data_IF_829039356779
#
_entry.id   IF_829039356779
#
_cell.length_a   1.000
_cell.length_b   1.000
_cell.length_c   1.000
_cell.angle_alpha   90.00
_cell.angle_beta   90.00
_cell.angle_gamma   90.00
#
_symmetry.space_group_name_H-M   'P 1'
#
loop_
_entity.id
_entity.type
_entity.pdbx_description
1 polymer ?
#
# COMPACT_ATOMS: atom_id res chain seq x y z
N UNK A 1 -11.23 13.37 26.14
CA UNK A 1 -12.49 13.53 24.99
C UNK A 1 -11.89 14.75 24.45
N UNK A 2 -11.85 15.82 25.13
CA UNK A 2 -11.89 17.11 24.51
C UNK A 2 -10.65 17.43 23.47
N UNK A 3 -9.25 16.78 23.57
CA UNK A 3 -8.50 16.33 22.82
C UNK A 3 -8.60 15.81 21.16
N UNK A 4 -9.51 14.34 21.95
CA UNK A 4 -10.04 13.86 20.60
C UNK A 4 -10.74 14.73 19.66
N UNK A 5 -11.88 15.36 20.44
CA UNK A 5 -12.80 16.57 19.20
C UNK A 5 -11.90 17.46 18.70
N UNK A 6 -11.22 18.28 19.77
CA UNK A 6 -10.27 19.09 18.95
C UNK A 6 -9.14 18.84 17.85
N UNK A 7 -8.26 17.77 17.60
CA UNK A 7 -7.65 16.95 16.78
C UNK A 7 -8.85 16.62 15.71
N UNK A 8 -10.00 16.18 15.76
CA UNK A 8 -10.81 15.94 14.51
C UNK A 8 -11.68 17.31 13.64
N UNK A 9 -11.51 18.06 14.84
CA UNK A 9 -11.98 19.33 14.15
C UNK A 9 -10.75 20.15 13.63
N UNK A 10 -9.56 19.97 13.74
CA UNK A 10 -8.50 20.61 13.23
C UNK A 10 -8.29 19.79 11.57
N UNK A 11 -8.71 19.38 11.14
CA UNK A 11 -8.67 18.10 9.91
C UNK A 11 -10.50 18.29 9.29
N UNK A 12 -10.54 17.42 8.39
CA UNK A 12 -12.15 16.98 7.59
C UNK A 12 -12.26 15.55 7.46
N UNK A 13 -13.70 15.72 8.09
CA UNK A 13 -14.66 14.10 8.28
C UNK A 13 -15.13 13.99 7.30
N UNK A 14 -14.47 12.87 6.02
CA UNK A 14 -15.30 12.94 5.14
C UNK A 14 -16.48 12.19 5.19
N UNK A 15 -17.59 12.19 3.80
CA UNK A 15 -19.03 11.19 3.98
C UNK A 15 -20.24 12.79 3.42
N UNK A 16 -20.79 12.05 2.31
CA UNK A 16 -22.15 12.75 2.11
C UNK A 16 -23.38 12.50 2.59
N UNK A 17 -23.46 11.31 3.65
CA UNK A 17 -24.69 11.36 4.80
C UNK A 17 -24.17 11.57 6.38
N UNK A 18 -25.28 11.64 7.24
CA UNK A 18 -24.74 11.93 9.15
C UNK A 18 -23.99 10.47 9.13
N UNK A 19 -24.39 9.25 8.92
CA UNK A 19 -23.90 7.80 8.80
C UNK A 19 -22.27 7.99 8.37
N UNK A 20 -21.96 8.49 7.21
CA UNK A 20 -20.57 8.14 6.46
C UNK A 20 -20.08 8.70 7.47
N UNK A 21 -20.31 9.89 7.62
CA UNK A 21 -19.41 10.75 8.48
C UNK A 21 -19.68 10.39 9.99
N UNK A 22 -20.25 10.25 10.18
CA UNK A 22 -20.13 9.41 11.83
C UNK A 22 -19.41 7.94 12.03
N UNK A 23 -19.21 6.87 11.00
CA UNK A 23 -18.28 5.95 10.68
C UNK A 23 -16.52 6.50 10.52
N UNK A 24 -16.63 7.41 9.45
CA UNK A 24 -15.47 8.48 9.09
C UNK A 24 -14.60 8.62 10.51
N UNK A 25 -15.34 9.57 11.44
CA UNK A 25 -15.26 10.20 12.33
C UNK A 25 -14.57 8.62 13.75
N UNK A 26 -15.17 8.00 13.28
CA UNK A 26 -14.89 7.12 14.14
C UNK A 26 -13.65 6.48 13.91
N UNK A 27 -13.07 5.84 12.32
CA UNK A 27 -11.83 5.50 11.40
C UNK A 27 -10.56 6.22 12.03
N UNK A 28 -11.22 7.27 11.96
CA UNK A 28 -10.00 8.52 12.53
C UNK A 28 -9.83 9.00 13.63
N UNK A 29 -10.56 8.78 14.44
CA UNK A 29 -10.19 8.44 16.27
C UNK A 29 -9.44 7.15 16.22
N UNK A 30 -9.87 5.78 15.60
CA UNK A 30 -9.45 4.54 15.98
C UNK A 30 -7.95 4.83 15.50
N UNK A 31 -7.99 5.28 14.17
CA UNK A 31 -6.04 5.61 13.73
C UNK A 31 -5.44 6.46 14.65
N UNK A 32 -5.85 7.74 15.40
CA UNK A 32 -5.67 8.11 16.28
C UNK A 32 -5.00 7.37 17.60
N UNK A 33 -5.85 6.50 18.01
CA UNK A 33 -5.60 5.89 19.41
C UNK A 33 -4.43 4.74 19.10
N UNK A 34 -4.12 4.07 17.47
CA UNK A 34 -3.21 3.44 17.11
C UNK A 34 -2.34 3.87 17.02
N UNK A 35 -2.23 5.34 17.17
CA UNK A 35 -0.51 6.11 16.21
C UNK A 35 0.05 6.21 17.83
N UNK A 36 1.32 5.92 18.04
CA UNK A 36 1.78 5.46 19.03
C UNK A 36 3.28 7.06 19.01
N UNK A 37 3.60 7.64 19.93
CA UNK A 37 4.60 8.58 20.27
C UNK A 37 5.46 8.39 18.98
N UNK A 38 6.14 7.36 18.82
CA UNK A 38 7.13 7.09 17.90
C UNK A 38 6.71 7.44 16.75
N UNK A 39 5.84 7.15 16.01
CA UNK A 39 5.17 7.42 14.61
C UNK A 39 4.65 6.37 14.58
N UNK A 40 4.98 4.70 15.23
CA UNK A 40 4.85 3.63 14.66
C UNK A 40 3.06 3.91 14.71
N UNK A 41 2.43 2.87 13.82
CA UNK A 41 1.24 2.63 13.93
C UNK A 41 0.29 1.41 14.65
N UNK A 42 0.01 0.87 15.51
CA UNK A 42 -0.48 -0.18 15.47
C UNK A 42 -1.38 -0.92 14.75
N UNK A 43 -0.78 -1.94 13.57
CA UNK A 43 -2.28 -2.91 13.08
C UNK A 43 -3.58 -2.88 13.82
N UNK A 44 -3.55 -3.47 15.17
CA UNK A 44 -4.74 -3.32 15.91
C UNK A 44 -4.02 -3.81 17.67
N UNK A 45 -4.89 -3.67 18.38
CA UNK A 45 -4.56 -3.13 19.66
C UNK A 45 -4.91 -5.04 20.14
N UNK A 46 -4.68 -6.08 19.36
CA UNK A 46 -5.31 -7.43 19.79
C UNK A 46 -3.96 -8.22 19.38
N UNK A 47 -3.32 -9.26 19.98
CA UNK A 47 -2.15 -10.04 20.32
C UNK A 47 -1.32 -9.95 18.96
N UNK A 48 -0.91 -11.00 17.60
CA UNK A 48 -0.18 -10.87 16.82
C UNK A 48 -0.39 -9.41 15.94
N UNK A 49 -1.71 -8.45 16.23
CA UNK A 49 -1.53 -7.14 15.31
C UNK A 49 -1.20 -6.11 16.37
N UNK A 50 -0.49 -6.37 17.41
CA UNK A 50 0.63 -5.24 18.09
C UNK A 50 1.43 -4.44 17.81
N UNK A 51 1.60 -5.11 15.96
CA UNK A 51 3.05 -4.40 15.47
C UNK A 51 2.91 -3.19 14.91
N UNK A 52 3.74 -2.72 14.10
CA UNK A 52 3.76 -2.11 12.66
C UNK A 52 4.32 -2.70 11.59
N UNK A 53 3.29 -2.57 10.25
CA UNK A 53 3.52 -2.78 9.12
C UNK A 53 3.64 -1.77 8.22
N UNK A 54 4.64 -1.58 7.29
CA UNK A 54 4.66 -0.27 6.31
C UNK A 54 3.69 -0.30 5.37
N UNK A 55 3.18 -1.45 5.39
CA UNK A 55 1.92 -1.91 4.41
C UNK A 55 0.95 -1.24 4.91
N UNK A 56 0.19 -1.20 6.01
CA UNK A 56 -0.78 -0.78 6.94
C UNK A 56 -0.36 0.54 7.28
N UNK A 57 0.58 0.67 7.42
CA UNK A 57 1.06 2.18 7.83
C UNK A 57 0.85 3.51 6.75
N UNK A 58 1.10 2.77 5.24
CA UNK A 58 0.92 3.78 4.70
C UNK A 58 -0.19 3.79 3.75
N UNK A 59 -1.55 3.05 4.07
CA UNK A 59 -2.54 3.27 4.18
C UNK A 59 -3.60 4.45 5.44
N UNK A 60 -2.70 4.55 6.23
CA UNK A 60 -2.81 5.18 7.52
C UNK A 60 -2.54 6.40 6.94
N UNK A 61 -1.34 6.46 6.83
CA UNK A 61 -0.43 7.97 5.93
C UNK A 61 -1.87 8.84 4.89
N UNK A 62 -2.10 7.69 4.09
CA UNK A 62 -3.02 8.66 2.95
C UNK A 62 -4.35 8.94 3.39
N UNK A 63 -4.86 8.32 4.15
CA UNK A 63 -6.06 8.72 5.14
C UNK A 63 -5.76 9.77 5.98
N UNK A 64 -4.74 10.17 6.53
CA UNK A 64 -4.21 10.86 7.54
C UNK A 64 -4.10 12.37 6.63
N UNK A 65 -3.56 12.27 5.54
CA UNK A 65 -3.19 13.23 4.57
C UNK A 65 -4.32 13.58 3.93
N UNK A 66 -5.16 12.82 3.62
CA UNK A 66 -6.25 13.17 2.70
C UNK A 66 -7.58 14.06 3.74
N UNK A 67 -7.49 14.02 4.43
CA UNK A 67 -8.37 14.49 6.09
C UNK A 67 -7.83 15.83 6.56
N UNK A 68 -6.21 16.21 5.99
CA UNK A 68 -5.41 17.08 6.56
C UNK A 68 -5.04 17.27 8.18
N UNK A 69 -4.70 16.22 8.13
CA UNK A 69 -3.88 15.47 9.79
C UNK A 69 -2.48 15.57 9.34
N UNK A 70 -1.91 15.99 8.41
CA UNK A 70 -0.58 16.15 7.40
C UNK A 70 0.84 15.74 9.06
N UNK A 71 0.41 16.48 9.45
CA UNK A 71 1.68 16.33 10.41
C UNK A 71 1.75 14.89 11.36
N UNK A 72 0.48 14.25 11.81
CA UNK A 72 0.46 12.99 12.04
C UNK A 72 1.48 12.17 11.05
N UNK A 73 0.90 12.23 9.54
CA UNK A 73 0.56 11.31 8.71
C UNK A 73 2.61 11.41 8.24
N UNK A 74 3.12 12.91 8.44
CA UNK A 74 4.65 12.32 8.55
C UNK A 74 5.77 12.33 9.79
N UNK A 75 4.81 11.94 10.87
CA UNK A 75 5.39 11.34 11.95
C UNK A 75 5.22 9.86 11.16
N UNK A 76 4.30 9.09 11.02
CA UNK A 76 4.68 7.77 10.27
C UNK A 76 5.36 7.74 9.58
N UNK A 77 5.52 8.81 8.59
CA UNK A 77 6.54 8.15 6.95
C UNK A 77 8.12 8.10 7.57
N UNK A 78 8.23 9.32 9.07
CA UNK A 78 9.80 9.39 9.49
C UNK A 78 9.84 8.40 10.65
N UNK A 79 9.08 7.51 10.85
CA UNK A 79 9.12 6.24 11.48
C UNK A 79 9.38 5.25 10.67
N UNK A 80 8.89 5.37 9.42
CA UNK A 80 8.97 3.80 8.10
C UNK A 80 10.71 4.45 7.81
N UNK A 81 10.83 5.65 7.79
CA UNK A 81 12.11 6.47 7.39
C UNK A 81 13.19 5.57 8.16
N UNK A 82 13.25 5.53 9.43
CA UNK A 82 14.19 5.05 10.95
C UNK A 82 13.67 3.84 10.96
N UNK A 83 12.57 3.16 10.66
CA UNK A 83 13.32 1.81 10.46
C UNK A 83 13.55 1.13 9.14
N UNK A 84 13.89 1.85 7.73
CA UNK A 84 14.14 0.88 6.99
C UNK A 84 15.73 0.28 6.78
N UNK A 85 15.65 -0.84 6.29
CA UNK A 85 17.13 -1.72 6.26
C UNK A 85 17.82 -1.17 5.77
N UNK A 86 19.15 -1.38 5.73
CA UNK A 86 20.28 -0.82 5.26
C UNK A 86 20.47 -1.17 3.44
N UNK A 87 19.43 -2.28 2.92
CA UNK A 87 19.60 -1.97 1.30
C UNK A 87 18.11 -1.66 0.64
N UNK A 88 17.50 -0.88 1.75
CA UNK A 88 16.40 0.21 1.61
C UNK A 88 15.11 -0.67 1.62
N UNK A 89 14.68 -1.91 2.07
CA UNK A 89 13.47 -2.93 2.10
C UNK A 89 13.15 -2.59 3.79
N UNK A 90 12.21 -3.00 4.37
CA UNK A 90 11.89 -3.44 5.44
C UNK A 90 11.77 -4.74 5.78
N UNK A 91 11.71 -4.80 7.08
CA UNK A 91 10.63 -5.99 7.53
C UNK A 91 9.67 -5.98 7.54
N UNK A 92 9.01 -7.43 7.61
CA UNK A 92 7.28 -7.29 7.33
C UNK A 92 6.64 -6.55 8.52
N UNK A 93 6.56 -6.42 9.59
CA UNK A 93 6.50 -5.62 10.74
C UNK A 93 7.99 -5.58 11.89
N UNK A 94 7.70 -4.64 12.60
CA UNK A 94 8.29 -3.71 13.45
C UNK A 94 7.47 -3.60 14.88
N UNK A 95 8.46 -3.88 15.94
CA UNK A 95 7.81 -3.35 16.89
C UNK A 95 7.37 -1.85 17.25
N UNK A 96 6.84 -1.55 17.80
CA UNK A 96 6.06 -0.01 18.18
C UNK A 96 7.39 1.04 18.76
N UNK A 97 8.13 0.67 19.10
CA UNK A 97 9.26 1.15 19.48
C UNK A 97 10.59 1.43 18.02
N UNK A 98 10.09 0.26 17.58
CA UNK A 98 11.45 0.55 16.47
C UNK A 98 12.67 -0.27 16.55
N UNK A 99 12.28 -1.22 17.60
CA UNK A 99 13.56 -2.41 18.11
C UNK A 99 13.94 -3.11 17.49
N UNK A 100 13.08 -3.34 15.61
CA UNK A 100 12.95 -4.57 15.04
C UNK A 100 11.96 -5.01 15.08
N UNK A 101 12.10 -6.23 14.06
CA UNK A 101 10.89 -7.17 14.13
C UNK A 101 10.75 -8.38 15.19
N UNK A 102 9.56 -8.69 15.39
CA UNK A 102 9.23 -8.86 16.53
C UNK A 102 9.07 -11.12 16.44
N UNK A 103 9.36 -10.94 15.20
CA UNK A 103 9.57 -12.49 14.62
C UNK A 103 10.30 -13.03 13.52
N UNK A 104 10.41 -13.88 13.39
CA UNK A 104 11.34 -14.26 11.80
C UNK A 104 10.54 -14.69 10.87
N UNK A 105 8.98 -13.64 10.47
CA UNK A 105 8.41 -13.61 9.85
C UNK A 105 9.41 -12.76 8.46
N UNK A 106 9.00 -13.67 7.22
CA UNK A 106 9.80 -13.02 5.74
C UNK A 106 9.02 -11.94 5.35
N UNK A 107 9.91 -10.85 4.98
CA UNK A 107 9.61 -10.03 4.77
C UNK A 107 9.15 -9.81 3.24
N UNK A 108 8.06 -8.42 3.13
CA UNK A 108 7.48 -8.25 1.98
C UNK A 108 7.79 -7.16 0.85
N UNK A 109 8.01 -7.50 -0.43
CA UNK A 109 8.29 -6.12 -0.93
C UNK A 109 7.49 -5.23 -1.51
N UNK A 110 6.38 -5.71 -1.47
CA UNK A 110 5.15 -4.82 -1.69
C UNK A 110 5.35 -3.20 -0.91
N UNK A 111 5.91 -3.57 0.58
CA UNK A 111 6.16 -2.42 1.36
C UNK A 111 7.49 -1.30 0.80
N UNK A 112 8.07 -1.50 -0.36
CA UNK A 112 8.87 -0.65 -1.02
C UNK A 112 7.49 -0.31 -2.53
N UNK A 113 6.74 -0.56 -3.01
CA UNK A 113 5.60 0.25 -3.30
C UNK A 113 4.73 0.86 -2.63
N UNK A 114 4.67 0.50 -1.34
CA UNK A 114 3.37 1.39 -0.50
C UNK A 114 3.92 2.41 0.07
N UNK A 115 5.05 2.49 0.85
CA UNK A 115 5.81 3.18 1.51
C UNK A 115 5.87 4.45 0.55
N UNK A 116 6.83 4.25 -0.54
CA UNK A 116 6.66 5.77 -1.39
C UNK A 116 5.85 6.33 -2.32
N UNK A 117 4.85 5.82 -2.28
CA UNK A 117 3.47 5.83 -2.59
C UNK A 117 2.99 6.71 -2.03
N UNK A 118 2.93 6.19 -0.51
CA UNK A 118 2.44 6.88 0.89
C UNK A 118 2.82 8.22 1.10
N UNK A 119 4.17 8.34 0.39
CA UNK A 119 4.71 9.86 0.61
C UNK A 119 4.39 10.76 -0.15
N UNK A 120 4.35 10.36 -1.38
CA UNK A 120 3.74 11.24 -2.31
C UNK A 120 2.19 11.55 -2.16
N UNK A 121 1.24 10.74 -1.49
CA UNK A 121 0.03 11.00 -1.06
C UNK A 121 -0.33 11.99 -0.02
N UNK A 122 1.39 11.87 0.64
CA UNK A 122 0.82 12.57 2.13
C UNK A 122 1.64 14.15 1.52
N UNK A 123 2.59 14.17 0.19
CA UNK A 123 3.43 15.17 -0.31
C UNK A 123 2.39 16.23 -0.63
N UNK A 124 1.47 15.62 -1.47
CA UNK A 124 0.13 16.19 -2.17
C UNK A 124 -0.52 16.96 -1.46
N UNK A 125 -0.78 16.05 -0.37
CA UNK A 125 -1.30 16.80 0.57
C UNK A 125 -0.67 17.98 2.15
N UNK A 126 0.26 18.15 1.56
CA UNK A 126 1.22 18.66 2.42
C UNK A 126 2.23 20.27 1.76
N UNK A 127 2.25 19.16 1.02
CA UNK A 127 3.57 20.63 -0.12
C UNK A 127 4.69 21.00 0.58
N UNK A 128 5.24 20.07 1.83
CA UNK A 128 6.27 20.31 2.62
C UNK A 128 7.75 20.11 1.56
N UNK A 129 8.22 20.64 0.99
CA UNK A 129 9.86 20.42 0.45
C UNK A 129 11.31 20.20 1.33
N UNK A 130 10.70 20.47 2.73
CA UNK A 130 11.66 20.59 3.70
C UNK A 130 11.33 18.76 4.00
N UNK A 131 10.22 18.40 4.16
CA UNK A 131 10.30 17.75 4.98
C UNK A 131 10.33 16.51 4.06
N UNK A 132 9.86 16.77 2.74
CA UNK A 132 10.30 16.03 1.75
C UNK A 132 11.33 15.50 1.22
N UNK A 133 12.62 16.85 1.33
CA UNK A 133 13.94 16.39 1.01
C UNK A 133 14.52 15.45 2.38
N UNK A 134 13.94 15.58 3.76
CA UNK A 134 14.64 14.32 4.34
C UNK A 134 13.61 13.07 4.39
N UNK A 135 12.71 12.77 3.76
CA UNK A 135 12.17 12.02 3.60
C UNK A 135 12.76 11.45 1.99
N UNK A 136 13.33 12.14 1.45
CA UNK A 136 13.46 11.32 0.04
C UNK A 136 14.58 10.57 -0.05
N UNK A 137 15.75 10.46 0.39
CA UNK A 137 16.66 9.39 0.82
C UNK A 137 16.02 7.88 1.09
N UNK A 138 14.95 7.46 2.07
CA UNK A 138 14.06 6.55 1.79
C UNK A 138 13.81 6.22 0.94
N UNK A 139 13.02 7.19 0.32
CA UNK A 139 11.87 6.99 -1.08
C UNK A 139 13.63 6.65 -1.97
N UNK A 140 14.16 7.19 -2.23
CA UNK A 140 15.58 6.72 -2.90
C UNK A 140 15.94 5.63 -3.56
N UNK A 141 16.47 5.05 -1.79
CA UNK A 141 16.84 3.39 -1.52
C UNK A 141 15.68 2.46 -1.52
N UNK A 142 14.81 2.84 -1.28
CA UNK A 142 13.55 1.56 -1.64
C UNK A 142 13.27 1.41 -2.87
N UNK A 143 13.41 2.28 -3.74
CA UNK A 143 13.12 2.34 -5.49
C UNK A 143 14.01 1.54 -5.37
N UNK A 144 15.46 2.17 -5.62
CA UNK A 144 16.43 1.46 -5.87
C UNK A 144 16.73 0.08 -6.29
N UNK A 145 16.05 -0.32 -4.97
CA UNK A 145 16.08 -1.75 -4.54
C UNK A 145 15.12 -2.10 -5.83
N UNK A 146 13.80 -2.21 -5.53
CA UNK A 146 13.13 -2.18 -6.95
C UNK A 146 13.24 -2.60 -7.81
N UNK A 147 14.20 -1.23 -8.67
CA UNK A 147 14.29 -1.15 -9.84
C UNK A 147 15.83 -2.90 -10.04
N UNK A 148 16.33 -2.56 -9.24
CA UNK A 148 17.43 -3.76 -9.55
C UNK A 148 16.72 -4.89 -9.32
N UNK A 149 15.95 -5.47 -8.70
CA UNK A 149 15.11 -6.67 -8.59
C UNK A 149 13.85 -6.94 -9.60
N UNK A 150 13.68 -5.73 -10.80
CA UNK A 150 12.84 -6.23 -11.47
C UNK A 150 14.50 -6.75 -12.76
N UNK A 151 13.15 -8.29 -13.10
CA UNK A 151 13.85 -9.21 -14.22
C UNK A 151 13.77 -8.52 -15.77
N UNK A 152 14.29 -9.58 -16.70
CA UNK A 152 14.28 -9.22 -17.82
C UNK A 152 12.79 -9.12 -18.28
N UNK A 153 11.83 -10.00 -17.67
CA UNK A 153 10.82 -9.72 -17.96
C UNK A 153 9.98 -8.39 -17.46
N UNK A 154 10.72 -7.27 -16.40
CA UNK A 154 10.27 -6.52 -15.70
C UNK A 154 9.18 -6.75 -14.72
N UNK A 155 9.31 -7.98 -14.33
CA UNK A 155 8.52 -8.40 -13.25
C UNK A 155 9.54 -8.24 -11.50
N UNK A 156 8.97 -8.03 -10.43
CA UNK A 156 9.62 -8.54 -9.51
C UNK A 156 9.72 -9.78 -9.21
N UNK A 157 10.82 -9.84 -8.27
CA UNK A 157 11.19 -11.98 -8.12
C UNK A 157 9.54 -12.46 -6.98
N UNK A 158 9.76 -13.70 -7.06
CA UNK A 158 8.71 -14.46 -6.39
C UNK A 158 9.36 -13.68 -4.98
N UNK A 159 7.91 -13.94 -3.54
CA UNK A 159 8.08 -13.86 -2.21
C UNK A 159 6.23 -14.00 -1.43
N UNK A 160 6.20 -13.44 -0.82
CA UNK A 160 5.17 -13.55 0.30
C UNK A 160 4.60 -11.83 -0.20
N UNK A 161 3.38 -12.32 -0.34
CA UNK A 161 2.22 -11.13 -1.17
C UNK A 161 1.90 -10.61 0.12
N UNK A 162 0.57 -9.57 0.26
CA UNK A 162 -0.24 -8.91 1.45
C UNK A 162 -0.58 -10.01 2.18
N UNK A 163 -1.08 -11.10 1.75
CA UNK A 163 -1.67 -12.67 2.76
C UNK A 163 -0.47 -12.83 3.39
N UNK A 164 0.63 -12.67 3.11
CA UNK A 164 2.32 -12.65 4.19
C UNK A 164 1.93 -14.48 3.72
N UNK A 165 1.66 -14.52 2.61
CA UNK A 165 2.07 -16.72 2.49
C UNK A 165 3.14 -16.47 1.29
N UNK A 166 3.72 -17.45 1.66
CA UNK A 166 5.23 -17.60 0.35
C UNK A 166 4.65 -17.61 -1.00
N UNK A 167 5.16 -17.54 -2.02
CA UNK A 167 4.75 -17.55 -3.26
C UNK A 167 6.00 -17.95 -3.99
N UNK A 168 5.76 -18.76 -5.11
CA UNK A 168 6.86 -19.62 -6.10
C UNK A 168 6.71 -18.75 -7.27
N UNK A 169 5.50 -17.56 -7.53
CA UNK A 169 5.49 -16.95 -8.79
C UNK A 169 5.28 -15.22 -8.07
N UNK A 170 5.71 -14.27 -8.93
CA UNK A 170 5.55 -13.24 -9.24
C UNK A 170 3.90 -12.56 -8.30
N UNK A 171 3.42 -12.13 -7.47
CA UNK A 171 2.26 -12.06 -7.64
C UNK A 171 1.37 -10.81 -7.85
N UNK A 172 0.17 -10.29 -8.34
CA UNK A 172 -0.56 -9.29 -8.21
C UNK A 172 -0.31 -8.20 -7.19
N UNK A 173 -0.45 -9.00 -6.13
CA UNK A 173 0.13 -8.07 -4.90
C UNK A 173 1.29 -7.38 -4.88
N UNK A 174 2.29 -8.21 -5.31
CA UNK A 174 2.95 -7.58 -5.10
C UNK A 174 3.34 -6.09 -6.34
N UNK A 175 3.31 -6.85 -7.42
CA UNK A 175 3.45 -6.00 -9.01
C UNK A 175 2.82 -4.75 -8.63
N UNK A 176 1.42 -4.52 -8.42
CA UNK A 176 0.66 -3.88 -8.48
C UNK A 176 1.19 -2.25 -7.74
N UNK A 177 1.57 -2.50 -6.60
CA UNK A 177 1.99 -1.36 -5.30
C UNK A 177 3.52 -0.99 -5.59
N UNK A 178 4.14 -2.13 -6.39
CA UNK A 178 5.47 -1.16 -6.68
C UNK A 178 5.31 -0.78 -7.96
N UNK A 179 4.37 -0.76 -8.98
CA UNK A 179 4.14 0.18 -9.80
C UNK A 179 3.60 1.52 -9.52
N UNK A 180 2.79 1.25 -8.23
CA UNK A 180 2.13 2.30 -7.66
C UNK A 180 3.25 3.51 -7.23
N UNK A 181 4.37 2.92 -6.34
CA UNK A 181 5.52 3.21 -5.80
C UNK A 181 6.81 3.72 -6.90
N UNK A 182 6.98 3.13 -7.99
CA UNK A 182 7.86 3.38 -8.92
C UNK A 182 7.14 4.94 -9.55
N UNK A 183 6.28 5.03 -9.86
CA UNK A 183 5.19 6.07 -10.27
C UNK A 183 5.18 7.15 -9.44
N UNK A 184 5.40 7.43 -8.25
CA UNK A 184 5.24 8.52 -7.58
C UNK A 184 6.63 8.00 -7.11
N UNK A 185 7.52 7.60 -7.38
CA UNK A 185 8.92 7.98 -7.17
C UNK A 185 9.46 9.09 -7.80
N UNK A 186 9.02 8.76 -9.09
CA UNK A 186 9.54 9.41 -9.98
C UNK A 186 8.67 11.08 -9.75
N UNK A 187 8.00 11.28 -9.42
CA UNK A 187 6.98 12.37 -9.29
C UNK A 187 7.71 13.10 -8.03
N UNK A 188 7.90 12.40 -7.33
CA UNK A 188 8.68 12.56 -5.63
C UNK A 188 10.28 12.88 -5.85
N UNK A 189 10.91 12.64 -7.27
CA UNK A 189 12.36 12.52 -8.02
C UNK A 189 12.30 13.98 -8.35
N UNK A 190 11.24 14.28 -9.26
CA UNK A 190 10.90 15.37 -9.94
C UNK A 190 11.08 16.51 -9.00
N UNK A 191 9.92 16.57 -8.19
CA UNK A 191 10.32 17.54 -7.16
C UNK A 191 11.14 18.13 -6.33
N UNK A 192 11.76 17.16 -5.73
CA UNK A 192 13.00 17.12 -5.12
C UNK A 192 14.14 17.74 -6.10
N UNK A 193 13.83 17.55 -7.36
CA UNK A 193 15.13 18.31 -8.13
C UNK A 193 16.43 17.28 -9.22
N UNK A 194 16.07 15.79 -8.67
CA UNK A 194 16.37 14.45 -8.89
C UNK A 194 16.12 14.42 -10.38
N UNK A 195 16.38 15.00 -11.46
CA UNK A 195 16.01 14.54 -12.85
C UNK A 195 16.44 13.37 -13.25
N UNK A 196 17.51 12.52 -13.01
CA UNK A 196 18.38 11.38 -13.57
C UNK A 196 17.40 10.03 -12.28
N UNK A 197 16.70 10.55 -11.55
CA UNK A 197 16.47 9.33 -10.67
C UNK A 197 15.00 9.31 -11.25
N UNK A 198 14.07 9.95 -11.17
CA UNK A 198 13.27 10.79 -11.92
C UNK A 198 13.21 9.66 -13.31
N UNK A 199 13.62 9.87 -14.30
CA UNK A 199 13.75 9.50 -15.62
C UNK A 199 13.78 8.05 -15.21
N UNK A 200 14.94 7.12 -14.34
CA UNK A 200 15.22 5.75 -14.23
C UNK A 200 13.57 5.48 -13.25
N UNK A 201 13.41 5.86 -12.63
CA UNK A 201 12.11 5.14 -11.89
C UNK A 201 10.49 5.40 -12.95
N UNK A 202 10.87 6.57 -13.90
CA UNK A 202 9.61 6.17 -14.66
C UNK A 202 9.94 5.28 -15.81
N UNK A 203 11.09 4.82 -16.46
CA UNK A 203 11.59 3.97 -17.01
C UNK A 203 11.24 2.18 -16.61
N UNK A 204 11.89 2.18 -15.32
CA UNK A 204 11.56 0.93 -14.55
C UNK A 204 9.74 0.90 -14.34
N UNK A 205 9.15 2.01 -13.82
CA UNK A 205 7.44 1.78 -14.07
C UNK A 205 7.22 1.50 -15.03
N UNK A 206 7.51 1.77 -16.65
CA UNK A 206 7.00 1.27 -17.47
C UNK A 206 7.09 -0.10 -17.78
N UNK A 207 8.71 -0.60 -17.40
CA UNK A 207 8.93 -2.18 -17.39
C UNK A 207 8.17 -2.80 -16.78
N UNK A 208 7.63 -2.53 -15.97
CA UNK A 208 6.58 -2.90 -14.73
C UNK A 208 5.21 -3.34 -15.45
N UNK A 209 5.28 -2.48 -15.93
CA UNK A 209 3.30 -1.80 -16.55
C UNK A 209 3.32 -2.86 -17.45
N UNK A 210 4.51 -3.46 -18.55
CA UNK A 210 4.66 -4.02 -19.74
C UNK A 210 4.68 -5.32 -19.22
N UNK A 211 5.07 -5.81 -17.81
CA UNK A 211 5.70 -7.20 -17.57
C UNK A 211 4.08 -7.50 -16.82
N UNK A 212 3.46 -6.49 -16.14
CA UNK A 212 2.03 -6.87 -15.95
C UNK A 212 1.34 -7.13 -17.22
N UNK A 213 1.14 -6.05 -17.97
CA UNK A 213 0.44 -6.48 -18.69
C UNK A 213 0.75 -8.13 -19.91
N UNK A 214 1.91 -8.04 -19.96
CA UNK A 214 2.03 -9.47 -20.53
C UNK A 214 1.97 -11.13 -20.17
N UNK A 215 2.14 -10.58 -18.55
CA UNK A 215 1.86 -11.79 -17.67
C UNK A 215 0.47 -11.97 -17.20
N UNK A 216 -0.09 -10.82 -16.45
CA UNK A 216 -1.35 -11.03 -15.79
C UNK A 216 -2.55 -10.82 -17.04
N UNK A 217 -2.31 -10.06 -17.40
CA UNK A 217 -3.56 -9.64 -18.55
C UNK A 217 -3.97 -10.41 -19.10
N UNK A 218 -3.45 -11.50 -19.75
CA UNK A 218 -4.21 -12.55 -20.53
C UNK A 218 -4.73 -13.83 -20.02
N UNK A 219 -4.52 -13.51 -18.77
CA UNK A 219 -4.93 -14.15 -17.24
C UNK A 219 -6.02 -13.74 -17.00
N UNK A 220 -6.03 -13.00 -16.53
CA UNK A 220 -7.30 -12.03 -16.15
C UNK A 220 -7.10 -11.63 -14.95
N UNK A 221 -5.24 -10.85 -14.54
CA UNK A 221 -5.20 -10.29 -13.65
C UNK A 221 -5.28 -11.49 -12.28
N UNK A 222 -5.04 -12.90 -12.40
CA UNK A 222 -5.13 -13.27 -11.07
C UNK A 222 -4.17 -13.38 -10.16
N UNK A 223 -4.30 -14.16 -9.20
CA UNK A 223 -3.08 -14.12 -7.76
C UNK A 223 -1.69 -14.02 -8.14
N UNK A 224 -1.16 -14.86 -9.14
CA UNK A 224 0.12 -14.94 -9.61
C UNK A 224 0.37 -15.29 -10.78
N UNK A 225 1.55 -14.46 -11.63
CA UNK A 225 1.77 -14.59 -12.77
C UNK A 225 1.80 -15.77 -13.35
N UNK A 226 1.97 -16.81 -13.29
CA UNK A 226 1.61 -17.96 -13.76
C UNK A 226 0.28 -19.22 -14.05
N UNK A 227 -0.56 -18.12 -13.66
CA UNK A 227 -2.21 -18.68 -13.44
C UNK A 227 -2.23 -19.83 -13.14
N UNK A 228 -1.41 -20.26 -11.90
CA UNK A 228 -1.82 -21.88 -11.13
C UNK A 228 -2.83 -20.88 -9.89
N UNK A 229 -2.75 -19.57 -9.42
CA UNK A 229 -3.51 -19.29 -8.45
C UNK A 229 -4.63 -18.35 -8.93
N UNK A 230 -5.57 -18.19 -8.18
CA UNK A 230 -6.95 -17.84 -8.25
C UNK A 230 -7.25 -16.52 -8.62
N UNK A 231 -8.20 -15.69 -8.62
CA UNK A 231 -8.60 -14.35 -8.46
C UNK A 231 -8.07 -13.91 -6.78
N UNK A 232 -7.41 -12.44 -6.99
CA UNK A 232 -6.91 -12.06 -5.94
C UNK A 232 -8.23 -10.12 -5.88
N UNK A 233 -8.01 -9.73 -4.78
CA UNK A 233 -8.52 -8.71 -4.63
C UNK A 233 -7.73 -7.61 -4.73
N UNK A 234 -6.13 -7.60 -4.99
CA UNK A 234 -5.40 -7.16 -5.44
C UNK A 234 -5.52 -6.49 -6.53
N UNK A 235 -6.19 -7.21 -7.83
CA UNK A 235 -6.46 -6.12 -8.48
C UNK A 235 -7.19 -4.82 -8.53
N UNK A 236 -7.41 -4.80 -7.78
CA UNK A 236 -7.84 -3.38 -7.50
C UNK A 236 -6.76 -2.08 -7.25
N UNK A 237 -5.72 -2.64 -6.62
CA UNK A 237 -4.39 -1.79 -6.95
C UNK A 237 -3.78 -1.75 -8.17
N UNK A 238 -4.45 -1.80 -9.74
CA UNK A 238 -4.21 -1.59 -10.52
C UNK A 238 -5.17 -0.49 -11.21
N UNK A 239 -6.28 0.19 -10.34
CA UNK A 239 -7.38 1.14 -10.28
C UNK A 239 -6.95 2.11 -9.42
N UNK A 240 -7.45 3.69 -10.36
CA UNK A 240 -7.21 4.39 -9.42
C UNK A 240 -8.02 4.16 -8.06
N UNK A 241 -7.68 5.07 -6.34
CA UNK A 241 -5.93 5.89 -6.71
C UNK A 241 -4.90 5.26 -7.07
N UNK A 242 -4.90 4.05 -7.15
CA UNK A 242 -2.93 3.82 -6.59
C UNK A 242 -2.71 3.70 -8.35
N UNK A 243 -2.91 3.27 -9.52
CA UNK A 243 -2.28 3.85 -10.42
C UNK A 243 -3.55 4.05 -11.88
N UNK A 244 -2.97 4.05 -12.89
CA UNK A 244 -3.53 3.85 -13.83
C UNK A 244 -3.98 2.92 -14.43
N UNK A 245 -5.71 3.19 -15.18
CA UNK A 245 -6.20 1.28 -15.03
C UNK A 245 -5.87 0.83 -16.47
N UNK A 246 -5.29 -0.43 -17.19
CA UNK A 246 -4.99 -0.56 -18.57
C UNK A 246 -6.46 -0.97 -18.91
N UNK A 247 -6.38 -1.02 -20.23
CA UNK A 247 -7.56 -0.82 -21.09
C UNK A 247 -9.03 -2.22 -20.46
N UNK A 248 -8.04 -3.38 -20.10
CA UNK A 248 -8.78 -4.31 -20.09
C UNK A 248 -9.26 -4.94 -18.74
N UNK A 249 -8.86 -4.13 -17.67
CA UNK A 249 -8.78 -4.35 -16.41
C UNK A 249 -10.54 -4.27 -15.71
N UNK A 250 -11.24 -2.87 -16.36
CA UNK A 250 -12.73 -2.88 -15.90
C UNK A 250 -13.77 -4.29 -16.03
N UNK A 251 -12.89 -5.07 -17.33
CA UNK A 251 -14.05 -6.69 -17.47
C UNK A 251 -13.46 -7.49 -15.91
N UNK A 252 -11.90 -7.46 -16.22
CA UNK A 252 -11.08 -8.21 -15.32
C UNK A 252 -11.85 -8.19 -13.85
N UNK A 253 -12.40 -6.81 -13.68
CA UNK A 253 -12.82 -6.26 -11.99
C UNK A 253 -14.07 -6.85 -11.68
N UNK A 254 -14.87 -6.70 -13.15
CA UNK A 254 -16.37 -7.56 -12.84
C UNK A 254 -16.27 -8.59 -12.29
N UNK A 255 -15.59 -9.46 -13.56
CA UNK A 255 -15.41 -11.00 -12.66
C UNK A 255 -14.89 -11.41 -11.67
N UNK A 256 -13.70 -10.77 -11.06
CA UNK A 256 -12.94 -10.98 -10.00
C UNK A 256 -14.55 -10.09 -8.86
N UNK A 257 -14.28 -9.03 -8.76
CA UNK A 257 -15.65 -8.82 -7.81
C UNK A 257 -17.38 -9.95 -7.74
N UNK A 258 -17.31 -10.69 -8.80
CA UNK A 258 -18.23 -11.46 -8.66
C UNK A 258 -17.85 -12.94 -8.11
N UNK A 259 -16.88 -13.27 -8.31
CA UNK A 259 -16.19 -14.57 -7.87
C UNK A 259 -15.68 -14.19 -6.17
N UNK A 260 -15.36 -12.65 -5.67
CA UNK A 260 -14.91 -12.66 -4.42
C UNK A 260 -16.09 -12.54 -3.61
N UNK A 261 -17.40 -11.99 -4.59
CA UNK A 261 -18.48 -11.83 -3.94
C UNK A 261 -18.92 -12.62 -2.27
N UNK A 262 -18.82 -12.35 -1.57
CA UNK A 262 -19.94 -12.93 -0.08
C UNK A 262 -21.17 -12.42 0.47
N UNK A 263 -22.64 -13.16 1.04
CA UNK A 263 -23.21 -13.27 1.34
C UNK A 263 -23.39 -12.01 2.20
N UNK A 264 -24.15 -10.62 2.13
CA UNK A 264 -23.90 -9.65 3.15
C UNK A 264 -23.18 -8.71 2.52
N UNK A 265 -22.24 -8.66 1.23
CA UNK A 265 -21.73 -7.69 0.92
C UNK A 265 -20.59 -7.73 0.74
N UNK A 266 -19.85 -7.76 1.48
CA UNK A 266 -18.72 -8.33 1.40
C UNK A 266 -17.45 -9.05 0.87
N UNK A 267 -16.13 -8.64 0.21
CA UNK A 267 -15.68 -9.12 -0.76
C UNK A 267 -14.38 -10.48 0.40
N UNK A 268 -14.47 -11.52 -0.15
CA UNK A 268 -13.17 -12.04 0.18
C UNK A 268 -11.40 -11.73 -0.46
N UNK A 269 -10.55 -12.24 0.36
CA UNK A 269 -8.95 -11.58 -0.12
C UNK A 269 -8.87 -12.25 -1.63
N UNK A 270 -9.30 -13.48 -1.61
CA UNK A 270 -8.68 -14.27 -3.32
C UNK A 270 -9.91 -15.19 -3.20
N UNK A 271 -9.61 -16.34 -4.06
CA UNK A 271 -10.85 -17.60 -4.44
C UNK A 271 -9.59 -19.09 -4.43
N UNK A 272 -8.33 -18.62 -4.25
CA UNK A 272 -7.26 -19.78 -4.37
C UNK A 272 -8.22 -21.13 -3.74
N UNK A 273 -7.99 -22.59 -4.42
CA UNK A 273 -8.56 -23.60 -3.96
C UNK A 273 -7.80 -24.21 -3.06
N UNK A 274 -6.44 -23.66 -2.98
CA UNK A 274 -5.89 -24.19 -1.66
C UNK A 274 -6.26 -23.40 -0.40
N UNK A 275 -6.17 -22.28 -0.36
CA UNK A 275 -6.76 -21.35 0.66
C UNK A 275 -8.50 -21.30 0.94
N UNK A 276 -9.01 -21.34 1.79
CA UNK A 276 -10.35 -21.14 2.17
C UNK A 276 -10.36 -20.24 2.95
N UNK A 277 -11.20 -18.65 2.81
CA UNK A 277 -11.38 -17.51 2.95
C UNK A 277 -13.13 -17.68 3.85
N UNK A 278 -13.23 -18.07 4.98
CA UNK A 278 -14.88 -17.95 5.74
C UNK A 278 -15.08 -16.80 5.90
N UNK A 279 -14.21 -15.70 5.72
CA UNK A 279 -15.21 -14.14 5.80
C UNK A 279 -14.56 -13.08 5.13
N UNK A 280 -14.98 -12.44 4.45
CA UNK A 280 -15.18 -11.57 3.78
C UNK A 280 -14.08 -10.22 4.72
N UNK A 281 -13.07 -9.64 3.72
CA UNK A 281 -12.19 -9.05 4.86
C UNK A 281 -12.97 -7.05 4.52
N UNK A 282 -12.60 -6.72 5.37
CA UNK A 282 -13.12 -4.68 5.11
C UNK A 282 -11.99 -4.31 4.07
N UNK A 283 -10.85 -4.60 4.46
CA UNK A 283 -9.62 -4.16 2.98
C UNK A 283 -10.14 -4.44 2.05
N UNK A 284 -10.29 -5.49 1.92
CA UNK A 284 -10.75 -6.04 0.37
C UNK A 284 -12.19 -5.76 -0.50
N UNK A 285 -12.77 -5.58 0.47
CA UNK A 285 -14.26 -4.87 0.42
C UNK A 285 -14.24 -3.37 -0.09
N UNK A 286 -13.18 -2.50 0.84
CA UNK A 286 -13.22 -0.81 0.70
C UNK A 286 -12.05 -1.01 -0.84
N UNK A 287 -11.22 -1.53 -1.02
CA UNK A 287 -10.32 -1.38 -2.20
C UNK A 287 -11.10 -2.03 -3.87
N UNK A 288 -11.82 -2.93 -3.28
CA UNK A 288 -12.39 -3.06 -5.01
C UNK A 288 -13.20 -1.84 -4.97
N UNK A 289 -14.16 -1.50 -3.80
CA UNK A 289 -15.22 -0.23 -4.23
C UNK A 289 -14.12 1.20 -4.21
N UNK A 290 -12.96 1.05 -4.15
CA UNK A 290 -12.38 2.39 -4.97
C UNK A 290 -11.61 2.09 -6.23
N UNK A 291 -11.85 0.91 -6.80
CA UNK A 291 -11.46 0.34 -8.15
C UNK A 291 -13.08 0.69 -9.12
N UNK A 292 -13.93 0.78 -8.70
CA UNK A 292 -15.26 1.01 -9.85
C UNK A 292 -15.78 2.71 -9.57
#
# INVERSE_FOLDING_TARGET
MAASRAWLVRGRVPGRTTEQRAAAARALLSIRALLQPSGAVAAAWVDAWKYSWPRDSSAVVTALAATGHTDDAYRILAYNARTQRSDGTWDARTKLDGSGPPDDREWQLDANGWVPWSVWQWYQAAGDDRQLAALYPMVRKATRYVVNALDDEGLPPPGPDYWEMPSTATTIGTAAPLLSGLRASADLARRSGHTADADAWQAAGDRLADGIRRHFAPLGYPRTADGRHGRDSAIAFLAPPFNQPPPDLAAALDSTHAALARPGGGISPGDDAAQHWPNAWTPSTATLALAF
#
